data_IF_573483195940
#
_entry.id   IF_573483195940
#
_cell.length_a   1.000
_cell.length_b   1.000
_cell.length_c   1.000
_cell.angle_alpha   90.00
_cell.angle_beta   90.00
_cell.angle_gamma   90.00
#
_symmetry.space_group_name_H-M   'P 1'
#
loop_
_entity.id
_entity.type
_entity.pdbx_description
1 polymer ?
#
# COMPACT_ATOMS: atom_id res chain seq x y z
N UNK A 1 18.85 18.94 6.64
CA UNK A 1 17.20 19.31 6.59
C UNK A 1 16.24 18.09 6.92
N UNK A 2 15.48 18.65 7.68
CA UNK A 2 14.86 17.33 8.05
C UNK A 2 13.52 16.95 7.43
N UNK A 3 12.86 15.73 6.22
CA UNK A 3 12.12 15.97 5.78
C UNK A 3 10.74 16.12 6.27
N UNK A 4 10.17 17.15 5.13
CA UNK A 4 8.66 17.60 5.34
C UNK A 4 7.79 16.20 5.47
N UNK A 5 7.21 16.38 6.61
CA UNK A 5 5.72 15.46 6.70
C UNK A 5 4.31 15.83 5.82
N UNK A 6 3.54 15.79 6.01
CA UNK A 6 2.15 15.91 5.63
C UNK A 6 1.60 14.85 6.42
N UNK A 7 0.01 15.97 6.15
CA UNK A 7 -0.95 14.55 6.59
C UNK A 7 -1.23 13.84 5.61
N UNK A 8 -1.76 12.79 5.45
CA UNK A 8 -2.56 11.76 4.60
C UNK A 8 -4.13 12.48 4.95
N UNK A 9 -4.31 12.92 3.37
CA UNK A 9 -5.59 13.88 3.29
C UNK A 9 -7.02 13.19 4.32
N UNK A 10 -7.08 14.22 5.15
CA UNK A 10 -8.36 13.47 5.81
C UNK A 10 -10.00 14.29 5.52
N UNK A 11 -9.79 15.24 4.32
CA UNK A 11 -10.36 16.04 3.94
C UNK A 11 -11.22 15.00 2.28
N UNK A 12 -11.99 14.55 2.65
CA UNK A 12 -12.68 13.64 1.60
C UNK A 12 -14.26 14.38 1.44
N UNK A 13 -14.94 14.63 0.58
CA UNK A 13 -16.09 15.32 0.47
C UNK A 13 -16.69 14.42 1.56
N UNK A 14 -17.84 14.95 2.23
CA UNK A 14 -18.55 14.37 3.21
C UNK A 14 -19.59 13.80 2.13
N UNK A 15 -19.85 12.41 2.31
CA UNK A 15 -20.94 11.45 2.18
C UNK A 15 -22.02 11.67 3.15
N UNK A 16 -23.29 12.02 3.07
CA UNK A 16 -23.88 12.04 3.96
C UNK A 16 -24.39 10.75 4.69
N UNK A 17 -24.02 9.89 5.30
CA UNK A 17 -24.47 8.83 5.95
C UNK A 17 -26.05 8.34 5.77
N UNK A 18 -26.73 7.75 5.36
CA UNK A 18 -28.13 7.70 5.23
C UNK A 18 -28.33 6.67 6.17
N UNK A 19 -29.06 6.21 6.96
CA UNK A 19 -29.17 5.25 7.94
C UNK A 19 -29.55 4.07 7.06
N UNK A 20 -29.07 2.88 7.43
CA UNK A 20 -28.84 1.59 6.68
C UNK A 20 -28.01 0.76 5.87
N UNK A 21 -26.85 1.79 5.70
CA UNK A 21 -25.59 1.05 5.12
C UNK A 21 -25.20 0.29 5.80
N UNK A 22 -25.32 -1.20 5.66
CA UNK A 22 -24.46 -2.12 5.53
C UNK A 22 -23.28 -1.92 5.26
N UNK A 23 -22.27 -2.41 5.56
CA UNK A 23 -21.01 -2.33 5.67
C UNK A 23 -20.71 -2.89 3.61
N UNK A 24 -20.60 -2.02 3.03
CA UNK A 24 -20.63 -2.45 1.54
C UNK A 24 -20.09 -3.90 1.45
N UNK A 25 -21.18 -4.94 0.63
CA UNK A 25 -19.94 -6.47 0.61
C UNK A 25 -19.00 -6.18 -0.09
N UNK A 26 -18.06 -6.63 0.61
CA UNK A 26 -16.23 -6.72 0.25
C UNK A 26 -15.54 -7.53 -1.12
N UNK A 27 -16.91 -7.70 -1.92
CA UNK A 27 -16.31 -8.07 -2.84
C UNK A 27 -15.47 -7.34 -3.72
N UNK A 28 -14.54 -7.53 -3.95
CA UNK A 28 -13.58 -6.55 -4.72
C UNK A 28 -14.19 -5.96 -6.46
N UNK A 29 -14.32 -5.07 -6.75
CA UNK A 29 -15.24 -5.22 -8.42
C UNK A 29 -14.59 -6.75 -9.42
N UNK A 30 -15.16 -6.76 -10.06
CA UNK A 30 -14.96 -8.09 -10.67
C UNK A 30 -13.99 -8.74 -11.19
N UNK A 31 -13.00 -6.68 -11.50
CA UNK A 31 -11.99 -7.16 -12.12
C UNK A 31 -10.64 -7.27 -11.73
N UNK A 32 -10.98 -7.10 -9.68
CA UNK A 32 -9.51 -7.09 -8.90
C UNK A 32 -9.75 -8.90 -8.68
N UNK A 33 -8.55 -9.11 -8.06
CA UNK A 33 -8.60 -10.38 -7.50
C UNK A 33 -8.98 -10.16 -5.88
N UNK A 34 -9.36 -11.31 -5.44
CA UNK A 34 -9.92 -11.31 -4.15
C UNK A 34 -8.89 -10.79 -3.20
N UNK A 35 -9.55 -10.11 -2.28
CA UNK A 35 -8.19 -9.59 -0.91
C UNK A 35 -7.50 -10.58 -0.43
N UNK A 36 -6.51 -10.66 0.04
CA UNK A 36 -5.67 -11.22 0.61
C UNK A 36 -6.13 -11.02 2.57
N UNK A 37 -6.38 -12.75 2.76
CA UNK A 37 -6.84 -11.92 4.45
C UNK A 37 -5.65 -12.95 5.13
N UNK A 38 -5.38 -12.13 6.28
CA UNK A 38 -4.17 -12.34 7.13
C UNK A 38 -4.97 -13.46 8.20
N UNK A 39 -4.56 -14.79 8.02
CA UNK A 39 -4.97 -15.90 9.26
C UNK A 39 -4.91 -15.90 10.78
N UNK A 40 -5.05 -15.80 11.37
CA UNK A 40 -5.03 -15.79 12.99
C UNK A 40 -5.44 -16.88 13.70
N UNK A 41 -6.33 -17.41 13.44
CA UNK A 41 -6.92 -19.03 13.83
C UNK A 41 -7.41 -20.00 13.23
N UNK A 42 -7.28 -21.50 13.15
CA UNK A 42 -7.86 -22.20 12.53
C UNK A 42 -8.68 -23.10 13.64
N UNK A 43 -10.26 -22.80 13.57
CA UNK A 43 -10.95 -23.98 14.28
C UNK A 43 -11.74 -24.91 13.37
N UNK A 44 -11.32 -26.21 13.95
CA UNK A 44 -12.33 -27.73 13.17
C UNK A 44 -13.74 -27.61 14.37
N UNK A 45 -14.86 -27.52 13.69
CA UNK A 45 -15.85 -27.45 14.39
C UNK A 45 -16.39 -28.89 14.07
N UNK A 46 -17.59 -29.36 15.60
CA UNK A 46 -17.71 -30.31 15.74
C UNK A 46 -18.34 -31.31 14.33
N UNK A 47 -18.56 -30.28 13.51
CA UNK A 47 -19.33 -31.13 12.10
C UNK A 47 -18.06 -31.89 11.21
N UNK A 48 -16.93 -31.50 11.76
CA UNK A 48 -15.35 -31.78 10.95
C UNK A 48 -15.11 -30.34 9.84
N UNK A 49 -15.97 -29.53 10.17
CA UNK A 49 -15.74 -28.41 8.94
C UNK A 49 -14.71 -27.08 9.93
N UNK A 50 -13.66 -26.78 8.84
CA UNK A 50 -12.73 -25.93 9.45
C UNK A 50 -13.02 -24.28 9.15
N UNK A 51 -12.43 -23.58 10.23
CA UNK A 51 -13.11 -21.62 10.22
C UNK A 51 -11.60 -21.48 10.21
N UNK A 52 -11.55 -20.70 9.21
CA UNK A 52 -10.63 -19.24 9.71
C UNK A 52 -11.01 -18.40 10.27
N UNK A 53 -10.09 -17.48 11.48
CA UNK A 53 -10.45 -16.00 12.08
C UNK A 53 -9.22 -15.31 11.05
N UNK A 54 -9.60 -14.36 10.25
CA UNK A 54 -8.97 -13.53 9.29
C UNK A 54 -9.08 -11.72 9.79
N UNK A 55 -7.82 -11.46 9.71
CA UNK A 55 -8.36 -9.94 9.45
C UNK A 55 -7.90 -9.56 7.77
N UNK A 56 -8.76 -8.83 7.30
CA UNK A 56 -8.48 -8.39 5.69
C UNK A 56 -8.07 -7.48 5.49
N UNK A 57 -6.89 -8.09 4.43
CA UNK A 57 -6.38 -6.85 3.87
C UNK A 57 -7.20 -5.53 3.06
N UNK A 58 -7.14 -4.14 3.18
CA UNK A 58 -7.47 -3.55 2.19
C UNK A 58 -6.63 -2.71 0.91
N UNK A 59 -7.63 -3.01 -0.24
CA UNK A 59 -6.80 -2.28 -1.79
C UNK A 59 -6.97 -0.84 -0.98
N UNK A 60 -6.42 -0.14 -1.70
CA UNK A 60 -5.91 1.31 -1.87
C UNK A 60 -7.38 1.63 -2.56
N UNK A 61 -8.53 0.96 -3.27
CA UNK A 61 -9.45 1.73 -4.13
C UNK A 61 -10.66 1.19 -2.85
N UNK A 62 -10.51 0.53 -2.10
CA UNK A 62 -11.53 0.06 -1.34
C UNK A 62 -12.06 1.16 0.20
N UNK A 63 -10.63 0.82 0.70
CA UNK A 63 -10.30 2.29 1.73
C UNK A 63 -10.85 3.87 1.44
N UNK A 64 -11.28 4.73 2.37
CA UNK A 64 -12.20 5.67 2.19
C UNK A 64 -10.93 6.83 1.28
N UNK A 65 -11.23 7.19 0.30
CA UNK A 65 -10.58 8.25 -0.75
C UNK A 65 -9.87 7.35 -1.75
N UNK A 66 -9.89 6.00 -2.04
CA UNK A 66 -9.55 5.76 -2.76
C UNK A 66 -7.84 5.60 -3.42
N UNK A 67 -7.24 5.24 -4.46
CA UNK A 67 -6.16 5.29 -4.76
C UNK A 67 -5.79 6.28 -4.93
N UNK A 68 -4.32 6.48 -4.52
CA UNK A 68 -3.71 8.14 -4.46
C UNK A 68 -2.78 7.72 -5.60
N UNK A 69 -1.76 8.92 -5.92
CA UNK A 69 -0.46 8.39 -6.83
C UNK A 69 0.31 7.99 -5.69
N UNK A 70 0.73 8.22 -5.05
CA UNK A 70 1.75 7.68 -4.23
C UNK A 70 1.27 6.47 -3.16
N UNK A 71 0.25 6.11 -3.65
CA UNK A 71 0.56 3.90 -3.10
C UNK A 71 0.48 3.10 -4.46
N UNK A 72 1.63 2.36 -4.36
CA UNK A 72 1.92 1.74 -5.37
C UNK A 72 0.75 0.44 -5.79
N UNK A 73 1.27 -0.06 -6.89
CA UNK A 73 -0.02 -1.42 -7.33
C UNK A 73 0.12 -2.43 -6.22
N UNK A 74 1.19 -2.86 -5.78
CA UNK A 74 1.22 -3.90 -4.60
C UNK A 74 1.01 -3.39 -3.70
N UNK A 75 0.51 -2.49 -3.25
CA UNK A 75 0.18 -2.28 -2.04
C UNK A 75 -1.07 -2.19 -1.15
N UNK A 76 -1.17 -3.00 0.18
CA UNK A 76 -2.31 -3.20 0.97
C UNK A 76 -1.98 -2.46 2.22
N UNK A 77 -3.26 -2.36 3.02
CA UNK A 77 -3.52 -1.60 3.98
C UNK A 77 -3.42 -2.87 5.21
N UNK A 78 -3.05 -3.10 6.23
CA UNK A 78 -3.72 -3.76 7.34
C UNK A 78 -5.37 -3.28 7.67
N UNK A 79 -6.12 -3.78 8.62
CA UNK A 79 -7.51 -3.37 8.96
C UNK A 79 -7.58 -3.83 10.13
N UNK A 80 -8.55 -3.61 10.82
CA UNK A 80 -9.14 -3.88 12.19
C UNK A 80 -10.70 -4.56 11.82
N UNK A 81 -10.66 -4.84 10.79
CA UNK A 81 -11.75 -5.55 10.01
C UNK A 81 -11.17 -7.22 10.01
N UNK A 82 -12.36 -8.28 10.83
CA UNK A 82 -11.93 -9.21 11.58
C UNK A 82 -13.33 -10.37 10.83
N UNK A 83 -13.37 -11.31 10.53
CA UNK A 83 -14.21 -12.51 10.27
C UNK A 83 -13.86 -13.93 10.35
N UNK A 84 -14.71 -14.52 10.11
CA UNK A 84 -14.75 -15.89 10.06
C UNK A 84 -15.64 -16.64 8.77
N UNK A 85 -14.36 -17.03 7.83
CA UNK A 85 -14.30 -17.81 6.72
C UNK A 85 -14.00 -19.60 7.12
N UNK A 86 -14.61 -19.75 5.79
CA UNK A 86 -14.19 -21.52 5.74
C UNK A 86 -13.10 -21.21 5.20
N UNK A 87 -12.26 -22.67 5.50
CA UNK A 87 -11.17 -22.44 5.14
C UNK A 87 -10.70 -22.95 3.59
N UNK A 88 -11.96 -23.27 3.14
CA UNK A 88 -12.28 -23.90 1.75
C UNK A 88 -12.38 -22.77 0.42
N UNK A 89 -13.06 -21.58 1.15
CA UNK A 89 -12.56 -20.67 0.55
C UNK A 89 -11.33 -19.58 0.05
N UNK A 90 -10.02 -20.34 0.55
CA UNK A 90 -9.20 -19.90 0.89
C UNK A 90 -8.48 -20.11 -0.48
N UNK A 91 -7.84 -19.38 -1.58
CA UNK A 91 -7.74 -20.36 -2.67
C UNK A 91 -5.85 -20.41 -3.35
N UNK A 92 -4.97 -19.63 -2.30
CA UNK A 92 -3.98 -19.67 -2.32
C UNK A 92 -2.67 -18.93 -1.48
N UNK A 93 -1.68 -18.39 -1.23
CA UNK A 93 -0.94 -17.77 -0.46
C UNK A 93 -0.24 -17.01 -0.97
N UNK A 94 0.09 -15.67 -0.45
CA UNK A 94 0.40 -14.29 -0.66
C UNK A 94 1.23 -13.96 0.16
N UNK A 95 2.47 -13.20 -0.18
CA UNK A 95 3.33 -12.91 1.33
C UNK A 95 2.88 -11.04 1.47
N UNK A 96 2.65 -10.76 2.41
CA UNK A 96 2.54 -9.11 2.73
C UNK A 96 3.85 -8.70 3.50
N UNK A 97 4.56 -8.22 2.86
CA UNK A 97 5.60 -7.56 3.51
C UNK A 97 5.63 -6.03 4.12
N UNK A 98 6.54 -5.58 5.06
CA UNK A 98 6.51 -4.31 5.32
C UNK A 98 7.46 -3.58 4.54
N UNK A 99 7.31 -2.26 3.81
CA UNK A 99 7.41 -1.80 2.83
C UNK A 99 8.91 -1.90 2.77
N UNK A 100 9.68 -1.47 3.75
CA UNK A 100 11.05 -2.14 4.20
C UNK A 100 11.80 -3.02 3.22
N UNK A 101 11.18 -3.98 3.87
CA UNK A 101 11.86 -5.60 3.51
C UNK A 101 11.06 -5.72 2.08
N UNK A 102 9.93 -5.40 1.33
CA UNK A 102 9.27 -5.48 0.30
C UNK A 102 10.81 -4.63 -0.79
N UNK A 103 11.33 -3.47 -0.35
CA UNK A 103 12.35 -3.02 -1.09
C UNK A 103 13.89 -3.64 -1.75
N UNK A 104 13.90 -4.30 -0.13
CA UNK A 104 15.07 -5.39 -0.25
C UNK A 104 14.75 -7.08 -1.02
N UNK A 105 13.72 -7.06 -1.76
CA UNK A 105 13.38 -8.05 -2.48
C UNK A 105 14.30 -8.32 -3.84
N UNK A 106 14.87 -8.79 -3.87
CA UNK A 106 15.90 -9.78 -5.09
C UNK A 106 15.25 -9.47 -6.43
N UNK A 107 13.31 -10.38 -6.70
CA UNK A 107 12.52 -10.43 -7.31
C UNK A 107 11.36 -10.48 -6.77
N UNK A 108 10.38 -9.47 -7.25
CA UNK A 108 9.00 -9.24 -7.13
C UNK A 108 8.26 -10.11 -7.45
N UNK A 109 7.58 -11.23 -7.28
CA UNK A 109 6.74 -11.67 -7.82
C UNK A 109 5.23 -11.20 -7.73
N UNK A 110 3.79 -12.07 -8.53
CA UNK A 110 2.93 -12.14 -8.30
C UNK A 110 2.04 -11.92 -6.91
N UNK A 111 2.57 -12.67 -6.16
CA UNK A 111 2.20 -12.80 -5.07
C UNK A 111 2.95 -11.77 -3.76
N UNK A 112 3.73 -11.14 -4.37
CA UNK A 112 4.71 -10.24 -3.13
C UNK A 112 3.98 -9.26 -3.30
N UNK A 113 2.93 -8.75 -1.89
CA UNK A 113 2.39 -7.66 -1.24
C UNK A 113 3.42 -6.72 -0.62
N UNK A 114 3.26 -5.64 -0.20
CA UNK A 114 3.53 -4.80 1.07
C UNK A 114 2.55 -3.72 1.46
N UNK A 115 2.92 -3.92 2.95
CA UNK A 115 2.27 -2.82 3.74
C UNK A 115 2.55 -1.64 4.34
N UNK A 116 2.55 -0.30 4.81
CA UNK A 116 3.00 0.64 5.35
C UNK A 116 2.06 1.09 6.38
N UNK A 117 0.61 1.21 5.92
CA UNK A 117 -0.74 1.77 6.59
C UNK A 117 -1.46 1.01 7.05
N UNK A 118 -2.20 1.22 8.39
CA UNK A 118 -3.73 0.58 8.93
C UNK A 118 -4.19 1.50 8.86
N UNK A 119 -5.67 0.63 8.09
CA UNK A 119 -6.73 1.36 7.74
C UNK A 119 -7.85 0.91 8.56
N UNK A 120 -8.73 1.50 10.14
CA UNK A 120 -9.71 1.48 10.73
C UNK A 120 -11.02 1.45 9.65
N UNK A 121 -11.62 0.17 9.20
CA UNK A 121 -12.86 0.38 8.19
C UNK A 121 -14.09 1.12 8.67
N UNK A 122 -14.50 1.03 9.83
CA UNK A 122 -15.45 1.38 10.55
C UNK A 122 -15.14 2.71 10.59
N UNK A 123 -14.08 3.49 10.80
CA UNK A 123 -13.93 5.22 10.97
C UNK A 123 -13.24 5.60 9.60
N UNK A 124 -13.25 4.62 8.71
CA UNK A 124 -12.40 5.19 7.49
C UNK A 124 -11.35 6.28 8.14
N UNK A 125 -10.24 5.55 9.07
CA UNK A 125 -9.15 6.41 9.04
C UNK A 125 -7.69 5.74 8.82
N UNK A 126 -6.69 6.28 8.75
CA UNK A 126 -5.28 5.47 8.36
C UNK A 126 -4.51 5.75 9.63
N UNK A 127 -3.55 4.61 9.97
CA UNK A 127 -2.25 5.17 10.61
C UNK A 127 -0.87 4.80 10.12
N UNK A 128 0.01 5.25 9.82
CA UNK A 128 0.18 6.91 10.23
C UNK A 128 -0.57 7.73 9.79
N UNK A 129 -0.89 9.09 10.25
CA UNK A 129 -1.76 10.11 9.72
C UNK A 129 -0.63 10.73 8.91
N UNK A 130 0.17 10.59 9.47
CA UNK A 130 1.60 11.41 8.36
C UNK A 130 2.76 10.53 8.11
N UNK A 131 3.33 10.59 6.99
CA UNK A 131 4.38 10.12 6.04
C UNK A 131 4.95 11.00 5.26
N UNK A 132 6.40 10.88 5.43
CA UNK A 132 7.54 11.93 4.84
C UNK A 132 7.36 12.09 3.33
N UNK A 133 7.02 13.30 3.14
CA UNK A 133 7.17 13.30 1.46
C UNK A 133 8.60 14.09 0.93
N UNK A 134 8.90 13.62 0.17
CA UNK A 134 9.32 14.08 -0.96
C UNK A 134 9.81 14.69 -2.13
N UNK A 135 10.97 15.55 -3.02
CA UNK A 135 10.93 16.04 -4.21
C UNK A 135 10.10 17.34 -3.90
N UNK A 136 9.80 18.41 -4.93
CA UNK A 136 9.54 19.52 -5.18
C UNK A 136 7.61 19.39 -5.04
N UNK A 137 7.31 18.13 -5.75
CA UNK A 137 6.05 17.87 -5.75
C UNK A 137 5.44 17.35 -4.16
N UNK A 138 5.93 17.55 -3.30
CA UNK A 138 5.72 17.32 -2.06
C UNK A 138 4.69 15.56 -1.58
N UNK A 139 5.22 14.92 -2.63
CA UNK A 139 4.54 13.47 -2.66
C UNK A 139 5.03 12.74 -0.83
N UNK A 140 4.29 11.67 -0.82
CA UNK A 140 4.75 10.51 -0.19
C UNK A 140 5.23 9.45 -1.42
N UNK A 141 6.08 9.05 -0.17
CA UNK A 141 7.10 7.91 -1.44
C UNK A 141 6.12 6.86 -1.91
N UNK A 142 6.62 6.53 -3.15
CA UNK A 142 6.50 5.58 -4.25
C UNK A 142 6.89 4.59 -5.00
N UNK A 143 7.02 3.22 -4.61
CA UNK A 143 8.17 2.25 -4.93
C UNK A 143 7.89 2.37 -5.81
N UNK A 144 6.87 2.05 -6.58
CA UNK A 144 7.03 1.93 -8.03
C UNK A 144 7.46 3.11 -8.77
N UNK A 145 8.16 4.16 -8.47
CA UNK A 145 8.60 5.85 -9.48
C UNK A 145 9.55 5.65 -8.69
N UNK A 146 10.66 5.46 -9.96
CA UNK A 146 11.87 6.09 -9.59
C UNK A 146 12.04 7.47 -9.18
N UNK A 147 13.10 7.85 -8.55
CA UNK A 147 13.76 8.82 -8.06
C UNK A 147 15.27 8.99 -7.69
N UNK A 148 15.69 9.93 -7.81
CA UNK A 148 17.05 10.33 -7.38
C UNK A 148 17.62 10.98 -6.80
N UNK A 149 18.65 10.83 -5.57
CA UNK A 149 19.11 11.90 -4.64
C UNK A 149 19.77 12.98 -5.49
N UNK A 150 19.30 13.95 -4.84
CA UNK A 150 20.71 15.25 -5.17
C UNK A 150 21.55 15.00 -4.08
N UNK A 151 22.79 14.95 -4.29
CA UNK A 151 24.29 14.50 -4.01
C UNK A 151 24.80 16.45 -2.99
N UNK A 152 24.31 17.22 -3.35
CA UNK A 152 24.03 18.40 -3.22
C UNK A 152 23.32 18.95 -1.58
N UNK A 153 21.99 18.35 -2.03
CA UNK A 153 21.02 18.89 -0.80
C UNK A 153 20.66 17.57 0.01
N UNK A 154 21.48 16.34 -0.58
CA UNK A 154 20.57 14.96 0.06
C UNK A 154 19.06 14.47 -0.02
N UNK A 155 18.57 15.26 -1.03
CA UNK A 155 16.75 14.91 -1.36
C UNK A 155 16.61 14.42 -2.53
N UNK A 156 15.39 13.71 -2.23
CA UNK A 156 14.85 13.03 -3.12
C UNK A 156 14.11 13.22 -4.20
N UNK A 157 14.27 13.14 -5.82
CA UNK A 157 13.43 14.02 -6.32
C UNK A 157 13.22 12.75 -7.52
N UNK A 158 12.08 12.78 -8.32
CA UNK A 158 11.57 12.26 -9.20
C UNK A 158 12.10 12.87 -10.64
N UNK A 159 12.32 12.14 -11.64
CA UNK A 159 13.36 13.36 -12.74
C UNK A 159 12.38 14.08 -13.78
N UNK A 160 11.55 13.94 -13.52
CA UNK A 160 10.08 14.77 -14.35
C UNK A 160 10.15 15.71 -13.44
N UNK A 161 9.93 16.04 -12.33
CA UNK A 161 9.89 17.11 -11.63
C UNK A 161 10.77 18.11 -11.65
N UNK A 162 11.99 18.00 -11.75
CA UNK A 162 13.24 18.16 -12.18
C UNK A 162 13.47 18.40 -13.74
N UNK A 163 12.94 18.26 -14.65
CA UNK A 163 13.00 18.59 -15.91
C UNK A 163 13.77 17.33 -16.89
N UNK A 164 14.38 16.51 -16.15
CA UNK A 164 14.96 14.53 -16.59
C UNK A 164 14.09 14.02 -17.03
N UNK A 165 14.89 12.88 -17.37
CA UNK A 165 14.27 11.51 -17.48
C UNK A 165 14.95 11.04 -16.85
N UNK A 166 14.61 9.67 -16.83
CA UNK A 166 14.90 8.27 -16.17
C UNK A 166 16.64 8.08 -16.72
N UNK A 167 16.25 8.22 -18.06
CA UNK A 167 17.47 7.71 -19.09
C UNK A 167 18.53 8.81 -18.94
N UNK A 168 18.39 9.75 -19.21
CA UNK A 168 19.27 10.96 -18.83
C UNK A 168 20.05 11.18 -17.50
N UNK A 169 19.25 10.64 -16.75
CA UNK A 169 20.16 10.47 -14.88
C UNK A 169 20.93 8.89 -15.05
N UNK A 170 20.06 7.88 -16.16
CA UNK A 170 20.87 6.42 -15.77
C UNK A 170 22.09 7.03 -16.73
N UNK A 171 22.06 7.70 -17.85
CA UNK A 171 23.07 7.87 -18.30
C UNK A 171 24.10 8.57 -17.77
N UNK A 172 23.83 9.85 -17.20
CA UNK A 172 24.48 10.54 -16.27
C UNK A 172 25.61 9.51 -14.94
N UNK A 173 25.00 8.76 -14.43
CA UNK A 173 25.48 7.77 -13.15
C UNK A 173 26.27 7.21 -13.81
N UNK A 174 25.80 6.29 -14.94
CA UNK A 174 27.25 5.72 -15.85
C UNK A 174 28.43 6.09 -16.11
N UNK A 175 28.11 7.26 -16.56
CA UNK A 175 29.23 8.35 -17.23
C UNK A 175 30.08 8.20 -15.34
N UNK A 176 29.80 9.04 -14.49
CA UNK A 176 30.67 8.99 -13.52
C UNK A 176 31.03 7.37 -12.69
N UNK A 177 30.12 6.74 -12.70
CA UNK A 177 30.46 5.73 -12.44
C UNK A 177 31.97 4.61 -13.21
N UNK A 178 32.41 5.70 -14.25
CA UNK A 178 33.97 4.23 -15.10
C UNK A 178 34.88 5.13 -14.67
N UNK A 179 35.20 6.36 -13.65
CA UNK A 179 35.84 7.02 -13.40
C UNK A 179 37.04 6.11 -11.86
N UNK A 180 36.86 5.24 -11.54
CA UNK A 180 37.46 4.36 -10.59
C UNK A 180 38.17 3.08 -11.18
#
# INVERSE_FOLDING_TARGET
MHPRISRVPSEIPTFKKSRGDCFPDHRPPPSLPPNPPRIHEIVTEATGDEQCHVSWFYRPEEARGGRKAFHGEKELFTSDHYDWVAKSSINGHCAVHKLKEYQMLKEVTDNDYYTRFSYKASKGEFKPDRVPVYCACEMPYNPDLFMVECEACEEWYHPQCVGSTKKQVSLFLLSYGQLD
#
